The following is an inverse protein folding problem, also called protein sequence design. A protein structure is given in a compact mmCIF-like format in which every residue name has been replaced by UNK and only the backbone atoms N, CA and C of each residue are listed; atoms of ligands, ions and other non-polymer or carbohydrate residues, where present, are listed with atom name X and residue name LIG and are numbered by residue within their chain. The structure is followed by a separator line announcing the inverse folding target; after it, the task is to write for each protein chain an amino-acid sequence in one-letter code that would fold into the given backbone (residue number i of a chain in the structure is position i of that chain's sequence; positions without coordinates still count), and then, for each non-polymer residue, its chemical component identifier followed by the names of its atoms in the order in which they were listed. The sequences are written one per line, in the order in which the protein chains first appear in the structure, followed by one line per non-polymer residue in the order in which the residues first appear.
data_IF_760676365149
#
_entry.id   IF_760676365149
#
_cell.length_a   1.000
_cell.length_b   1.000
_cell.length_c   1.000
_cell.angle_alpha   90.00
_cell.angle_beta   90.00
_cell.angle_gamma   90.00
#
_symmetry.space_group_name_H-M   'P 1'
#
loop_
_entity.id
_entity.type
_entity.pdbx_description
1 polymer ?
#
# COMPACT_ATOMS: atom_id res chain seq x y z
N UNK A 1 -36.62 3.59 -5.17
CA UNK A 1 -35.93 2.14 -4.60
C UNK A 1 -34.50 2.30 -4.64
N UNK A 2 -33.85 2.38 -3.89
CA UNK A 2 -32.05 2.58 -4.06
C UNK A 2 -31.63 0.99 -4.65
N UNK A 3 -30.90 1.44 -5.83
CA UNK A 3 -30.84 0.01 -6.41
C UNK A 3 -29.54 0.21 -6.56
N UNK A 4 -29.02 -1.30 -5.91
CA UNK A 4 -28.27 -2.16 -5.26
C UNK A 4 -27.18 -1.91 -6.48
N UNK A 5 -25.88 -1.22 -6.21
CA UNK A 5 -24.76 -1.75 -7.35
C UNK A 5 -23.84 -2.70 -7.19
N UNK A 6 -23.05 -3.54 -8.58
CA UNK A 6 -23.14 -4.71 -8.00
C UNK A 6 -21.99 -4.96 -7.75
N UNK A 7 -21.91 -5.85 -6.17
CA UNK A 7 -20.60 -6.46 -5.60
C UNK A 7 -20.94 -7.98 -4.76
N UNK A 8 -21.60 -8.40 -6.08
CA UNK A 8 -22.20 -9.54 -4.96
C UNK A 8 -21.29 -11.01 -6.06
N UNK A 9 -19.98 -10.32 -6.13
CA UNK A 9 -19.15 -11.13 -6.73
C UNK A 9 -17.81 -11.37 -6.23
N UNK A 10 -17.56 -10.78 -5.10
CA UNK A 10 -15.79 -10.20 -4.72
C UNK A 10 -16.00 -10.47 -3.61
N UNK A 11 -15.14 -11.26 -3.06
CA UNK A 11 -14.11 -12.19 -1.92
C UNK A 11 -14.76 -11.14 -0.88
N UNK A 12 -15.69 -10.95 -0.28
CA UNK A 12 -15.81 -9.58 0.98
C UNK A 12 -17.40 -9.55 1.22
N UNK A 13 -17.61 -8.96 2.48
CA UNK A 13 -18.90 -8.51 2.51
C UNK A 13 -19.02 -7.36 3.39
N UNK A 14 -20.40 -6.57 3.03
CA UNK A 14 -20.83 -5.81 2.74
C UNK A 14 -21.41 -5.40 4.35
N UNK A 15 -20.64 -4.20 5.06
CA UNK A 15 -21.11 -4.00 6.29
C UNK A 15 -21.77 -2.70 6.93
N UNK A 16 -23.06 -2.78 7.83
CA UNK A 16 -23.66 -1.60 8.43
C UNK A 16 -22.57 -1.33 9.10
N UNK A 17 -22.05 0.20 9.34
CA UNK A 17 -21.68 0.76 10.74
C UNK A 17 -22.49 0.97 11.63
N UNK A 18 -22.51 0.90 12.67
CA UNK A 18 -23.48 1.75 14.15
C UNK A 18 -23.53 3.16 13.43
N UNK A 19 -22.44 3.80 12.81
CA UNK A 19 -22.96 5.38 12.12
C UNK A 19 -23.46 5.47 10.75
N UNK A 20 -24.32 4.26 10.57
CA UNK A 20 -25.43 3.72 9.52
C UNK A 20 -24.37 3.85 8.22
N UNK A 21 -23.52 3.94 7.86
CA UNK A 21 -22.42 4.14 6.46
C UNK A 21 -22.55 2.34 6.11
N UNK A 22 -22.63 2.64 5.14
CA UNK A 22 -22.45 1.09 4.58
C UNK A 22 -20.80 0.71 3.94
N UNK A 23 -20.03 0.11 4.80
CA UNK A 23 -18.77 -0.63 4.19
C UNK A 23 -18.70 -1.81 3.50
N UNK A 24 -17.32 -2.11 3.47
CA UNK A 24 -16.90 -3.31 2.81
C UNK A 24 -16.14 -3.97 3.52
N UNK A 25 -15.58 -5.14 4.06
CA UNK A 25 -15.11 -5.55 5.04
C UNK A 25 -14.54 -6.78 3.78
N UNK A 26 -13.00 -7.00 3.85
CA UNK A 26 -12.41 -8.36 2.61
C UNK A 26 -12.26 -9.39 3.32
N UNK A 27 -12.90 -10.08 2.76
CA UNK A 27 -13.05 -11.58 2.81
C UNK A 27 -11.74 -12.53 2.62
N UNK A 28 -10.87 -12.24 1.52
CA UNK A 28 -9.90 -12.90 0.84
C UNK A 28 -9.05 -13.19 2.13
N UNK A 29 -8.64 -14.70 1.69
CA UNK A 29 -7.74 -15.51 2.57
C UNK A 29 -6.27 -15.03 2.50
N UNK A 30 -5.72 -14.49 3.45
CA UNK A 30 -3.89 -14.09 3.41
C UNK A 30 -3.05 -15.60 3.19
N UNK A 31 -1.77 -15.70 2.84
CA UNK A 31 -1.13 -16.66 3.30
C UNK A 31 -0.73 -17.45 4.32
N UNK A 32 -1.49 -16.70 5.00
CA UNK A 32 -1.10 -17.35 6.69
C UNK A 32 -2.90 -18.15 6.85
N UNK A 33 -3.39 -17.96 6.17
CA UNK A 33 -4.78 -18.56 6.59
C UNK A 33 -5.79 -17.74 7.08
N UNK A 34 -5.18 -16.60 7.83
CA UNK A 34 -6.83 -16.03 8.18
C UNK A 34 -7.48 -15.08 7.32
N UNK A 35 -8.88 -14.67 7.22
CA UNK A 35 -9.27 -14.00 6.44
C UNK A 35 -8.65 -12.02 6.48
N UNK A 36 -8.41 -11.51 5.57
CA UNK A 36 -8.39 -10.42 5.42
C UNK A 36 -8.44 -9.04 6.44
N UNK A 37 -9.73 -9.15 7.22
CA UNK A 37 -10.90 -8.52 7.64
C UNK A 37 -10.59 -7.14 7.54
N UNK A 38 -10.18 -6.15 6.79
CA UNK A 38 -9.64 -5.21 6.92
C UNK A 38 -11.49 -4.41 5.86
N UNK A 39 -11.47 -3.46 6.75
CA UNK A 39 -13.24 -2.73 6.59
C UNK A 39 -12.32 -1.54 5.81
N UNK A 40 -13.13 -1.34 4.73
CA UNK A 40 -12.84 0.05 3.68
C UNK A 40 -13.94 0.79 2.94
N UNK A 41 -14.01 1.27 2.57
CA UNK A 41 -15.40 2.51 2.20
C UNK A 41 -15.62 1.38 0.87
N UNK A 42 -17.05 0.94 0.60
CA UNK A 42 -17.82 0.38 -0.09
C UNK A 42 -18.30 1.24 -1.61
N UNK A 43 -17.05 1.70 -2.34
CA UNK A 43 -16.86 1.81 -3.86
C UNK A 43 -15.71 0.90 -4.16
N UNK A 44 -16.16 0.78 -5.84
CA UNK A 44 -15.40 0.04 -6.55
C UNK A 44 -13.94 0.83 -6.44
N UNK A 45 -13.57 1.81 -6.64
CA UNK A 45 -12.20 2.52 -6.72
C UNK A 45 -11.14 1.91 -5.02
N UNK A 46 -11.83 2.06 -4.18
CA UNK A 46 -11.41 1.69 -3.00
C UNK A 46 -10.91 -0.03 -3.02
N UNK A 47 -12.26 -0.94 -3.36
CA UNK A 47 -12.17 -2.73 -3.07
C UNK A 47 -11.23 -2.54 -4.22
N UNK A 48 -11.26 -2.29 -5.59
CA UNK A 48 -10.05 -2.81 -6.80
C UNK A 48 -8.92 -1.98 -6.45
N UNK A 49 -8.67 -1.12 -5.21
CA UNK A 49 -7.39 -1.10 -5.53
C UNK A 49 -6.52 -2.01 -3.86
N UNK A 50 -7.60 -2.33 -2.91
CA UNK A 50 -7.19 -2.94 -2.00
C UNK A 50 -7.09 -4.62 -2.41
N UNK A 51 -7.77 -4.59 -3.08
CA UNK A 51 -7.83 -6.41 -3.64
C UNK A 51 -5.91 -6.11 -4.31
N UNK A 52 -5.52 -5.26 -4.74
CA UNK A 52 -4.14 -5.56 -5.13
C UNK A 52 -3.38 -5.78 -4.08
N UNK A 53 -3.33 -5.68 -2.74
CA UNK A 53 -2.40 -6.38 -2.02
C UNK A 53 -2.85 -7.65 -1.50
N UNK A 54 -3.59 -8.31 -2.05
CA UNK A 54 -3.86 -9.88 -2.02
C UNK A 54 -3.14 -10.77 -3.27
N UNK A 55 -2.57 -10.04 -4.46
CA UNK A 55 -1.97 -10.09 -5.17
C UNK A 55 -0.67 -10.41 -5.26
N UNK A 56 -0.14 -11.52 -4.92
CA UNK A 56 0.97 -11.72 -4.49
C UNK A 56 2.19 -10.94 -5.56
N UNK A 57 1.89 -11.34 -6.51
CA UNK A 57 2.39 -10.45 -8.23
C UNK A 57 2.07 -9.42 -8.56
N UNK A 58 1.22 -8.55 -7.71
CA UNK A 58 1.03 -7.56 -8.00
C UNK A 58 2.41 -6.56 -7.71
N UNK A 59 2.96 -4.96 -8.40
CA UNK A 59 4.31 -4.33 -8.12
C UNK A 59 4.07 -3.99 -7.07
N UNK A 60 2.73 -3.74 -6.04
CA UNK A 60 3.02 -3.23 -4.44
C UNK A 60 3.44 -4.44 -4.11
N UNK A 61 3.20 -5.41 -3.88
CA UNK A 61 3.62 -6.11 -2.99
C UNK A 61 5.20 -6.40 -3.58
N UNK A 62 5.61 -6.65 -4.62
CA UNK A 62 6.95 -6.76 -5.34
C UNK A 62 7.78 -5.52 -4.87
N UNK A 63 7.23 -4.72 -4.48
CA UNK A 63 7.83 -3.43 -3.72
C UNK A 63 7.83 -3.53 -2.45
N UNK A 64 7.23 -4.10 -1.46
CA UNK A 64 6.79 -4.44 -0.14
C UNK A 64 8.31 -5.23 0.40
N UNK A 65 7.99 -5.58 -0.58
CA UNK A 65 9.34 -6.86 -0.08
C UNK A 65 10.90 -6.35 0.32
N UNK A 66 10.93 -6.98 1.88
CA UNK A 66 12.23 -6.56 2.58
C UNK A 66 13.58 -6.79 1.67
N UNK A 67 14.32 -5.54 1.94
CA UNK A 67 16.07 -6.14 1.88
C UNK A 67 16.43 -6.67 2.33
N UNK A 68 17.24 -7.56 2.01
CA UNK A 68 17.93 -8.30 3.05
C UNK A 68 19.15 -7.70 4.41
N UNK A 69 19.49 -6.29 3.91
CA UNK A 69 19.74 -5.42 4.79
C UNK A 69 19.13 -4.15 4.45
N UNK A 70 18.85 -3.53 5.69
CA UNK A 70 18.26 -2.19 5.64
C UNK A 70 19.34 -1.33 4.56
N UNK A 71 19.00 -0.54 3.08
CA UNK A 71 19.87 0.15 2.60
C UNK A 71 19.70 1.72 3.63
N UNK A 72 20.59 2.94 4.07
CA UNK A 72 20.67 4.10 4.49
C UNK A 72 20.38 5.01 3.38
N UNK A 73 19.04 5.74 3.66
CA UNK A 73 19.03 6.85 2.71
C UNK A 73 20.50 8.00 2.75
N UNK A 74 20.67 8.27 1.42
CA UNK A 74 21.70 8.88 0.52
C UNK A 74 21.44 10.37 0.33
N UNK A 75 20.22 11.12 0.65
CA UNK A 75 19.97 12.00 0.55
C UNK A 75 20.55 12.92 2.06
N UNK A 76 20.44 14.20 1.54
CA UNK A 76 21.04 15.70 2.85
C UNK A 76 19.56 15.89 3.18
N UNK A 77 19.05 16.06 4.51
CA UNK A 77 18.09 16.80 4.81
C UNK A 77 18.18 18.20 4.66
N UNK A 78 17.23 18.60 4.95
CA UNK A 78 16.96 20.35 4.75
C UNK A 78 18.50 21.37 5.77
N UNK A 79 18.65 21.01 7.02
CA UNK A 79 19.74 21.28 7.81
C UNK A 79 21.28 20.81 7.55
N UNK A 80 21.30 20.29 5.77
CA UNK A 80 23.07 19.70 5.55
C UNK A 80 22.87 18.64 6.26
N UNK A 81 22.38 18.00 7.02
CA UNK A 81 23.02 16.49 7.73
C UNK A 81 22.64 15.50 6.32
N UNK A 82 23.12 14.56 7.10
CA UNK A 82 22.43 13.33 6.06
C UNK A 82 21.57 12.85 6.61
N UNK A 83 20.70 12.03 5.63
CA UNK A 83 19.57 11.79 6.18
C UNK A 83 19.64 10.19 7.07
N UNK A 84 20.19 9.64 6.71
CA UNK A 84 21.18 7.85 6.86
C UNK A 84 19.40 7.01 7.45
N UNK A 85 18.51 7.48 6.67
CA UNK A 85 17.29 6.50 7.38
C UNK A 85 17.47 5.45 6.94
N UNK A 86 16.57 4.07 7.74
CA UNK A 86 16.90 3.11 7.43
C UNK A 86 15.92 2.72 6.23
N UNK A 87 16.20 2.45 4.95
CA UNK A 87 14.98 1.78 3.86
C UNK A 87 15.41 0.46 4.32
N UNK A 88 13.76 0.03 4.79
CA UNK A 88 13.83 -1.53 4.77
C UNK A 88 13.19 -2.08 3.10
N UNK A 89 12.36 -1.58 2.34
CA UNK A 89 12.18 -1.89 0.98
C UNK A 89 12.18 -1.09 -0.03
N UNK A 90 11.76 -1.20 -1.31
CA UNK A 90 11.23 0.02 -2.29
C UNK A 90 10.02 0.75 -1.68
N UNK A 91 9.39 -0.25 -1.62
CA UNK A 91 7.50 0.69 -0.87
C UNK A 91 8.31 1.50 -0.07
N UNK A 92 9.17 1.13 1.51
CA UNK A 92 9.12 1.94 2.28
C UNK A 92 10.31 3.39 1.64
N UNK A 93 11.32 3.14 0.75
CA UNK A 93 11.97 4.04 0.01
C UNK A 93 11.15 5.16 -0.35
N UNK A 94 10.38 5.09 -1.03
CA UNK A 94 9.17 6.11 -2.13
C UNK A 94 8.68 6.43 -1.26
N UNK A 95 7.76 6.00 0.34
CA UNK A 95 7.40 6.46 1.27
C UNK A 95 7.88 7.69 1.83
N UNK A 96 9.26 7.35 2.15
CA UNK A 96 10.15 7.87 3.14
C UNK A 96 11.02 9.29 1.99
N UNK A 97 11.63 9.09 1.04
CA UNK A 97 11.32 10.30 -0.31
C UNK A 97 10.13 11.14 0.13
N UNK A 98 8.88 10.81 -0.60
CA UNK A 98 7.62 11.28 -0.33
C UNK A 98 7.22 12.29 0.33
N UNK A 99 7.79 11.53 1.75
CA UNK A 99 7.43 12.81 2.89
C UNK A 99 8.79 13.75 3.56
N UNK A 100 10.05 13.18 3.40
CA UNK A 100 11.04 13.87 3.95
C UNK A 100 12.33 14.79 2.66
N UNK A 101 12.08 14.38 1.56
CA UNK A 101 12.81 15.09 0.53
C UNK A 101 11.73 15.91 -0.67
N UNK A 102 10.91 15.36 -0.96
CA UNK A 102 9.62 15.41 -2.11
C UNK A 102 10.53 14.53 -2.69
N UNK A 103 9.27 14.08 -3.64
CA UNK A 103 9.85 13.16 -5.03
C UNK A 103 10.05 13.88 -6.26
N UNK A 104 11.58 14.29 -6.34
CA UNK A 104 11.83 14.82 -7.80
C UNK A 104 12.16 13.92 -8.74
N UNK A 105 11.09 13.06 -9.68
CA UNK A 105 11.23 13.00 -10.44
C UNK A 105 10.33 11.37 -10.57
N UNK A 106 10.52 10.34 -11.56
CA UNK A 106 9.93 9.08 -11.03
C UNK A 106 10.65 7.90 -10.39
N UNK A 107 9.35 7.24 -9.63
CA UNK A 107 9.93 6.17 -8.28
C UNK A 107 11.19 5.44 -9.40
N UNK A 108 11.40 5.34 -10.49
CA UNK A 108 12.19 4.54 -11.07
C UNK A 108 13.94 5.11 -11.21
N UNK A 109 13.56 6.33 -10.96
CA UNK A 109 14.74 7.14 -10.51
C UNK A 109 15.43 7.11 -9.26
N UNK A 110 14.21 7.37 -8.14
CA UNK A 110 14.46 6.62 -6.94
C UNK A 110 15.79 5.56 -6.46
N UNK A 111 14.89 4.61 -7.16
CA UNK A 111 15.29 3.33 -7.23
C UNK A 111 17.02 2.91 -7.74
N UNK A 112 17.08 3.55 -8.85
CA UNK A 112 18.44 3.50 -10.19
C UNK A 112 19.37 3.86 -8.78
N UNK A 113 19.15 5.13 -7.94
CA UNK A 113 20.62 5.98 -7.19
C UNK A 113 20.91 4.31 -6.29
N UNK A 114 20.05 3.31 -6.10
CA UNK A 114 20.33 2.36 -5.19
C UNK A 114 21.03 1.00 -5.37
N UNK A 115 20.91 0.53 -7.33
CA UNK A 115 20.91 0.03 -8.09
C UNK A 115 20.13 -1.15 -8.08
N UNK A 116 18.67 -0.87 -8.15
CA UNK A 116 17.21 -2.03 -7.48
C UNK A 116 16.41 -1.35 -8.76
#
# INVERSE_FOLDING_TARGET
MPRAPPAVQDQGEVIRTTAGDIKYRCTITKPDGQPCGTVISNTKGSISSHRKIHNPNSAYNRDAVKFQQPIPCQETGEDGTPCGTALTSKHNMVHHYGSQHGIKGSRLAIFAKYGL
#
